data_IF_955193823341
#
_entry.id   IF_955193823341
#
_cell.length_a   1.000
_cell.length_b   1.000
_cell.length_c   1.000
_cell.angle_alpha   90.00
_cell.angle_beta   90.00
_cell.angle_gamma   90.00
#
_symmetry.space_group_name_H-M   'P 1'
#
loop_
_entity.id
_entity.type
_entity.pdbx_description
1 polymer ?
#
# COMPACT_ATOMS: atom_id res chain seq x y z
N UNK A 1 24.30 2.38 -8.24
CA UNK A 1 23.12 2.00 -8.36
C UNK A 1 22.96 2.20 -9.63
N UNK A 2 22.10 2.35 -11.01
CA UNK A 2 21.62 2.95 -11.82
C UNK A 2 20.79 1.90 -12.67
N UNK A 3 19.79 1.88 -12.89
CA UNK A 3 18.83 1.32 -13.53
C UNK A 3 19.36 1.62 -15.04
N UNK A 4 19.12 0.71 -15.99
CA UNK A 4 18.87 1.53 -17.36
C UNK A 4 17.74 1.47 -17.87
N UNK A 5 17.84 1.19 -18.83
CA UNK A 5 15.84 1.53 -19.71
C UNK A 5 15.19 0.19 -19.79
N UNK A 6 15.96 -0.78 -19.99
CA UNK A 6 15.13 -2.12 -19.63
C UNK A 6 15.04 -2.61 -18.49
N UNK A 7 15.71 -2.25 -17.74
CA UNK A 7 15.16 -2.23 -15.80
C UNK A 7 13.86 -0.92 -15.56
N UNK A 8 14.30 0.00 -16.06
CA UNK A 8 13.19 0.88 -15.53
C UNK A 8 12.11 0.25 -16.63
N UNK A 9 11.72 -0.38 -17.82
CA UNK A 9 10.45 -1.14 -18.22
C UNK A 9 9.66 -2.13 -17.44
N UNK A 10 10.75 -2.85 -16.69
CA UNK A 10 10.45 -4.15 -15.94
C UNK A 10 10.38 -3.65 -14.33
N UNK A 11 10.30 -2.61 -14.03
CA UNK A 11 9.86 -2.11 -12.72
C UNK A 11 8.50 -1.41 -12.87
N UNK A 12 8.29 -0.61 -14.29
CA UNK A 12 6.39 -0.15 -14.47
C UNK A 12 5.66 -1.58 -15.01
N UNK A 13 6.38 -2.35 -15.95
CA UNK A 13 5.58 -3.35 -15.76
C UNK A 13 5.05 -4.37 -14.40
N UNK A 14 6.08 -4.35 -13.71
CA UNK A 14 5.70 -5.03 -11.94
C UNK A 14 4.59 -4.03 -11.04
N UNK A 15 4.73 -2.61 -11.19
CA UNK A 15 4.02 -1.74 -11.16
C UNK A 15 2.50 -1.85 -11.52
N UNK A 16 2.46 -1.98 -12.46
CA UNK A 16 1.06 -1.87 -13.58
C UNK A 16 0.05 -3.55 -12.93
N UNK A 17 0.74 -4.22 -12.80
CA UNK A 17 0.40 -5.53 -12.34
C UNK A 17 -0.24 -5.63 -10.75
N UNK A 18 0.89 -4.89 -10.05
CA UNK A 18 0.93 -4.61 -9.10
C UNK A 18 -0.32 -3.82 -8.57
N UNK A 19 -0.51 -2.19 -9.09
CA UNK A 19 -1.84 -2.09 -9.43
C UNK A 19 -3.34 -2.72 -9.59
N UNK A 20 -3.17 -3.42 -11.23
CA UNK A 20 -4.24 -4.07 -10.81
C UNK A 20 -4.51 -5.54 -9.71
N UNK A 21 -3.42 -5.68 -9.04
CA UNK A 21 -4.12 -6.42 -7.58
C UNK A 21 -4.69 -5.78 -6.68
N UNK A 22 -4.61 -3.95 -6.61
CA UNK A 22 -4.93 -2.96 -5.92
C UNK A 22 -6.46 -3.31 -6.34
N UNK A 23 -6.68 -3.31 -7.62
CA UNK A 23 -8.21 -2.42 -8.37
C UNK A 23 -8.89 -4.42 -8.12
N UNK A 24 -8.33 -5.43 -8.09
CA UNK A 24 -9.12 -6.48 -7.59
C UNK A 24 -9.73 -6.70 -6.48
N UNK A 25 -9.23 -6.14 -5.80
CA UNK A 25 -8.75 -6.37 -3.81
C UNK A 25 -9.90 -5.29 -3.40
N UNK A 26 -9.92 -3.79 -4.11
CA UNK A 26 -11.22 -2.72 -3.88
C UNK A 26 -12.55 -3.66 -4.82
N UNK A 27 -12.60 -4.48 -5.27
CA UNK A 27 -13.68 -5.18 -5.73
C UNK A 27 -14.27 -6.28 -5.24
N UNK A 28 -13.14 -6.60 -4.03
CA UNK A 28 -13.89 -8.16 -3.10
C UNK A 28 -13.61 -6.89 -1.80
N UNK A 29 -13.99 -5.77 -1.11
CA UNK A 29 -13.94 -5.34 -0.02
C UNK A 29 -14.90 -6.02 0.42
N UNK A 30 -16.09 -5.62 -0.17
CA UNK A 30 -17.51 -6.14 0.26
C UNK A 30 -17.75 -7.68 0.53
N UNK A 31 -16.82 -9.04 0.17
CA UNK A 31 -16.77 -10.10 -0.03
C UNK A 31 -16.02 -10.08 1.38
N UNK A 32 -15.32 -9.88 1.70
CA UNK A 32 -13.68 -9.71 2.45
C UNK A 32 -14.79 -9.80 3.79
N UNK A 33 -15.78 -8.65 4.04
CA UNK A 33 -16.15 -7.97 5.10
C UNK A 33 -17.12 -9.05 5.61
N UNK A 34 -17.76 -10.14 5.02
CA UNK A 34 -18.51 -11.33 4.62
C UNK A 34 -17.92 -12.33 5.38
N UNK A 35 -16.62 -12.48 4.41
CA UNK A 35 -15.68 -13.66 4.72
C UNK A 35 -14.93 -14.00 6.21
N UNK A 36 -15.02 -15.07 6.93
CA UNK A 36 -15.02 -15.55 8.62
C UNK A 36 -13.30 -15.00 8.76
N UNK A 37 -12.39 -15.14 7.41
CA UNK A 37 -10.99 -14.52 7.73
C UNK A 37 -11.10 -13.23 6.49
N UNK A 38 -11.24 -12.16 6.73
CA UNK A 38 -11.45 -10.99 5.70
C UNK A 38 -9.90 -10.84 5.71
N UNK A 39 -9.16 -10.57 5.99
CA UNK A 39 -7.73 -10.44 5.30
C UNK A 39 -7.44 -11.08 4.48
N UNK A 40 -7.30 -12.63 4.97
CA UNK A 40 -6.85 -13.87 3.88
C UNK A 40 -7.61 -13.84 2.76
N UNK A 41 -9.21 -13.64 2.74
CA UNK A 41 -9.20 -13.51 1.47
C UNK A 41 -9.04 -12.25 0.16
N UNK A 42 -8.81 -10.98 1.50
CA UNK A 42 -7.91 -9.85 0.55
C UNK A 42 -6.32 -10.57 0.27
N UNK A 43 -5.86 -10.68 1.10
CA UNK A 43 -4.38 -11.49 0.18
C UNK A 43 -4.80 -12.37 -0.77
N UNK A 44 -5.81 -13.39 -0.57
CA UNK A 44 -5.16 -14.43 -1.54
C UNK A 44 -6.12 -13.67 -2.73
N UNK A 45 -7.06 -12.94 -3.07
CA UNK A 45 -7.27 -12.16 -4.16
C UNK A 45 -6.17 -11.06 -4.88
N UNK A 46 -5.41 -10.07 -3.79
CA UNK A 46 -4.11 -9.81 -4.40
C UNK A 46 -2.81 -10.91 -4.91
N UNK A 47 -2.52 -12.21 -4.16
CA UNK A 47 -2.03 -13.48 -4.23
C UNK A 47 -2.13 -13.59 -5.91
N UNK A 48 -3.61 -14.56 -5.97
CA UNK A 48 -4.20 -14.69 -7.24
C UNK A 48 -3.36 -13.83 -8.29
N UNK A 49 -3.67 -12.50 -9.06
CA UNK A 49 -3.00 -11.37 -9.52
C UNK A 49 -1.69 -11.46 -9.84
N UNK A 50 -0.89 -11.76 -8.75
CA UNK A 50 0.45 -11.49 -8.69
C UNK A 50 0.73 -13.17 -9.24
N UNK A 51 0.27 -14.34 -9.35
CA UNK A 51 0.83 -15.52 -9.79
C UNK A 51 0.04 -15.64 -11.24
N UNK A 52 -0.77 -15.21 -11.42
CA UNK A 52 -1.23 -14.77 -13.04
C UNK A 52 -0.51 -13.74 -14.07
N UNK A 53 -0.29 -12.72 -13.61
CA UNK A 53 0.53 -11.98 -14.03
C UNK A 53 2.02 -11.64 -13.80
N UNK A 54 2.76 -12.57 -13.18
CA UNK A 54 4.19 -12.34 -13.36
C UNK A 54 4.52 -13.91 -11.98
N UNK A 55 5.93 -13.41 -11.72
CA UNK A 55 6.72 -14.90 -10.76
C UNK A 55 5.82 -15.37 -9.22
N UNK A 56 5.24 -14.20 -9.39
CA UNK A 56 4.46 -14.12 -7.49
C UNK A 56 4.65 -12.75 -6.83
N UNK A 57 4.88 -12.92 -5.49
CA UNK A 57 4.98 -11.52 -4.72
C UNK A 57 6.48 -11.57 -4.70
N UNK A 58 6.97 -9.87 -4.70
CA UNK A 58 8.06 -9.44 -3.87
C UNK A 58 8.27 -9.45 -2.83
N UNK A 59 7.43 -9.46 -1.93
CA UNK A 59 7.19 -9.87 -0.20
C UNK A 59 5.97 -10.01 -0.02
N UNK A 60 5.96 -10.68 1.26
CA UNK A 60 4.27 -11.45 2.37
C UNK A 60 3.42 -10.73 2.15
N UNK A 61 2.55 -10.44 1.57
CA UNK A 61 1.52 -9.38 1.42
C UNK A 61 0.84 -8.93 2.75
N UNK A 62 0.89 -7.55 3.17
CA UNK A 62 0.20 -6.88 4.34
C UNK A 62 -1.52 -6.81 4.16
N UNK A 63 -1.93 -7.54 4.99
CA UNK A 63 -3.99 -7.57 4.56
C UNK A 63 -4.31 -6.72 6.26
N UNK A 64 -4.17 -5.63 6.21
CA UNK A 64 -4.27 -5.19 7.81
C UNK A 64 -5.07 -4.07 8.05
N UNK A 65 -6.52 -5.15 8.80
CA UNK A 65 -7.49 -4.24 8.58
C UNK A 65 -7.68 -3.91 10.53
N UNK A 66 -8.32 -2.44 10.47
CA UNK A 66 -8.67 -1.89 11.89
C UNK A 66 -7.27 -1.43 12.45
N UNK A 67 -6.94 -1.81 13.96
CA UNK A 67 -5.46 -2.23 14.55
C UNK A 67 -4.68 -2.88 13.95
N UNK A 68 -4.96 -3.63 13.20
CA UNK A 68 -3.78 -4.16 13.01
C UNK A 68 -2.60 -3.84 12.36
N UNK A 69 -2.95 -2.18 11.20
CA UNK A 69 -2.89 -1.56 10.56
C UNK A 69 -1.36 -0.87 11.03
N UNK A 70 -1.30 -0.60 12.83
CA UNK A 70 -0.79 -0.33 13.79
C UNK A 70 0.94 -1.38 13.68
N UNK A 71 1.01 -2.66 13.08
CA UNK A 71 2.11 -3.26 13.18
C UNK A 71 2.62 -3.59 11.78
N UNK A 72 4.17 -2.94 11.29
CA UNK A 72 4.34 -2.33 9.97
C UNK A 72 3.71 -4.18 9.45
N UNK A 73 4.84 -5.20 10.37
CA UNK A 73 4.66 -6.16 9.25
C UNK A 73 4.02 -7.41 9.49
N UNK A 74 2.30 -6.97 9.30
CA UNK A 74 1.41 -7.79 9.72
C UNK A 74 0.81 -8.53 8.56
N UNK A 75 1.85 -9.78 8.31
CA UNK A 75 1.78 -10.80 7.49
C UNK A 75 1.09 -12.38 7.43
N UNK A 76 0.64 -11.84 9.37
CA UNK A 76 -0.74 -13.30 10.15
C UNK A 76 -1.40 -13.21 9.06
N UNK A 77 -2.41 -12.24 8.79
CA UNK A 77 -3.23 -11.62 7.96
C UNK A 77 -4.64 -12.46 8.69
N UNK A 78 -4.96 -12.68 9.96
CA UNK A 78 -5.31 -13.29 10.50
C UNK A 78 -6.89 -13.14 11.34
N UNK A 79 -6.66 -11.42 10.64
CA UNK A 79 -7.80 -10.80 11.70
C UNK A 79 -9.79 -10.86 10.44
N UNK A 80 -10.87 -10.46 10.88
CA UNK A 80 -11.66 -10.21 10.17
C UNK A 80 -11.69 -8.87 9.77
N UNK A 81 -12.60 -8.33 8.79
CA UNK A 81 -12.27 -7.40 8.28
C UNK A 81 -14.13 -6.61 8.68
N UNK A 82 -13.77 -5.92 9.28
CA UNK A 82 -15.34 -4.85 9.69
C UNK A 82 -15.81 -3.72 9.03
N UNK A 83 -17.00 -3.31 8.98
CA UNK A 83 -16.94 -1.85 8.21
C UNK A 83 -17.04 -0.86 9.55
N UNK A 84 -16.45 0.14 9.03
CA UNK A 84 -16.26 0.97 9.85
C UNK A 84 -14.64 1.58 9.95
N UNK A 85 -13.67 0.49 9.90
CA UNK A 85 -12.44 -0.09 9.78
C UNK A 85 -11.85 0.37 8.60
N UNK A 86 -10.40 1.19 8.50
CA UNK A 86 -9.76 0.90 7.55
C UNK A 86 -9.15 -0.29 7.23
N UNK A 87 -8.73 -0.82 6.17
CA UNK A 87 -7.81 -1.65 5.33
C UNK A 87 -6.37 -1.02 5.24
N UNK A 88 -5.04 -1.17 5.54
CA UNK A 88 -3.97 -1.48 4.73
C UNK A 88 -3.45 -2.25 4.04
N UNK A 89 -3.41 -2.58 3.07
CA UNK A 89 -2.58 -2.84 2.18
C UNK A 89 -1.68 -2.88 1.62
N UNK A 90 -0.82 -3.74 1.57
CA UNK A 90 0.76 -3.33 1.58
C UNK A 90 1.25 -4.71 0.50
N UNK A 91 1.42 -4.42 -0.47
CA UNK A 91 1.30 -5.43 -1.51
C UNK A 91 2.09 -5.05 -2.83
N UNK A 92 3.10 -6.13 -3.53
CA UNK A 92 4.00 -6.43 -4.61
C UNK A 92 4.32 -7.22 -5.41
N UNK A 93 3.50 -6.99 -6.60
CA UNK A 93 3.72 -8.43 -8.00
C UNK A 93 5.54 -8.21 -8.05
N UNK A 94 6.09 -9.13 -8.13
CA UNK A 94 7.14 -9.47 -8.52
C UNK A 94 7.16 -9.62 -10.49
N UNK A 95 7.65 -9.31 -11.48
CA UNK A 95 7.51 -9.35 -12.60
C UNK A 95 7.75 -10.95 -12.51
N UNK A 96 8.34 -11.65 -13.88
CA UNK A 96 8.72 -13.00 -14.42
C UNK A 96 10.39 -12.54 -14.43
N UNK A 97 10.97 -11.00 -15.04
CA UNK A 97 12.26 -10.62 -14.46
C UNK A 97 12.51 -10.47 -13.17
N UNK A 98 12.02 -10.80 -12.27
CA UNK A 98 12.30 -10.57 -10.79
C UNK A 98 12.76 -8.99 -10.36
N UNK A 99 12.00 -8.02 -11.46
CA UNK A 99 11.80 -6.76 -10.62
C UNK A 99 10.14 -6.62 -10.02
N UNK A 100 10.06 -5.86 -9.03
CA UNK A 100 8.78 -5.81 -7.68
C UNK A 100 8.32 -4.81 -7.75
N UNK A 101 7.36 -4.54 -7.86
CA UNK A 101 6.20 -3.49 -7.05
C UNK A 101 6.26 -3.19 -5.99
N UNK A 102 6.22 -2.11 -5.46
CA UNK A 102 6.38 -2.37 -4.24
C UNK A 102 4.97 -1.02 -3.67
N UNK A 103 3.74 -0.96 -2.70
CA UNK A 103 2.80 0.24 -3.11
C UNK A 103 2.28 -0.56 -1.97
N UNK A 104 2.07 0.49 -0.84
CA UNK A 104 0.66 0.51 0.10
C UNK A 104 -0.04 1.46 0.01
N UNK A 105 -1.47 1.25 -0.37
CA UNK A 105 -2.78 1.47 0.26
C UNK A 105 -4.06 1.66 1.46
N UNK A 106 -4.51 2.51 1.96
CA UNK A 106 -5.02 2.68 3.23
C UNK A 106 -6.82 3.17 2.63
N UNK A 107 -7.65 2.15 2.65
CA UNK A 107 -8.92 1.95 1.89
C UNK A 107 -9.99 2.15 3.38
N UNK A 108 -11.24 2.76 3.43
CA UNK A 108 -12.66 2.56 4.17
C UNK A 108 -12.79 1.39 3.64
N UNK A 109 -12.99 0.35 4.50
CA UNK A 109 -13.83 -0.84 4.46
C UNK A 109 -15.36 -0.61 3.82
N UNK A 110 -15.96 0.25 4.64
CA UNK A 110 -17.44 1.05 4.55
C UNK A 110 -17.44 1.68 2.72
N UNK A 111 -16.20 1.92 2.41
CA UNK A 111 -16.31 2.60 1.30
C UNK A 111 -16.24 4.31 1.53
N UNK A 112 -16.58 5.23 2.55
CA UNK A 112 -16.55 6.13 3.20
C UNK A 112 -15.91 6.07 4.37
N UNK A 113 -14.75 7.20 4.60
CA UNK A 113 -13.73 7.91 5.58
C UNK A 113 -14.75 8.26 6.50
N UNK A 114 -14.30 7.99 7.94
CA UNK A 114 -15.09 8.46 8.75
C UNK A 114 -13.87 10.38 9.01
N UNK A 115 -14.65 11.03 9.72
CA UNK A 115 -13.74 12.39 10.24
C UNK A 115 -12.68 12.74 10.42
N UNK A 116 -12.31 11.37 11.21
CA UNK A 116 -10.72 11.26 11.86
C UNK A 116 -9.96 10.15 11.12
N UNK A 117 -10.85 8.81 10.40
CA UNK A 117 -10.39 8.70 8.92
C UNK A 117 -9.58 9.32 8.40
N UNK A 118 -9.98 10.58 7.80
CA UNK A 118 -10.13 11.41 6.20
C UNK A 118 -9.04 12.25 6.98
N UNK A 119 -8.87 12.65 7.99
CA UNK A 119 -8.16 13.58 8.85
C UNK A 119 -6.59 13.01 8.68
N UNK A 120 -6.03 11.63 9.39
CA UNK A 120 -4.87 11.36 9.37
C UNK A 120 -4.91 10.76 7.80
N UNK A 121 -5.79 10.34 7.34
CA UNK A 121 -5.27 10.11 5.38
C UNK A 121 -4.90 11.30 4.75
N UNK A 122 -5.45 12.21 4.77
CA UNK A 122 -4.96 13.85 4.09
C UNK A 122 -3.68 13.92 5.10
N UNK A 123 -3.57 14.15 6.07
CA UNK A 123 -2.09 14.40 6.18
C UNK A 123 -1.01 13.62 6.13
N UNK A 124 -0.86 12.06 6.14
CA UNK A 124 -0.07 10.68 5.07
C UNK A 124 0.17 11.39 3.69
N UNK A 125 -1.18 12.19 3.29
CA UNK A 125 -1.13 11.73 1.43
C UNK A 125 -0.33 13.32 1.50
N UNK A 126 -0.26 14.40 2.15
CA UNK A 126 0.69 15.44 2.38
C UNK A 126 2.09 15.89 2.46
N UNK A 127 2.25 14.18 3.68
CA UNK A 127 3.57 14.01 3.76
C UNK A 127 4.19 13.20 2.80
N UNK A 128 3.40 12.27 2.10
CA UNK A 128 4.32 11.80 0.60
C UNK A 128 4.07 12.46 -0.16
N UNK A 129 3.02 13.37 -0.35
CA UNK A 129 3.85 14.67 -1.63
C UNK A 129 4.78 15.45 -1.21
N UNK A 130 4.89 15.91 -0.15
CA UNK A 130 6.51 16.56 0.29
C UNK A 130 7.07 15.77 -0.24
N UNK A 131 7.19 14.78 0.27
CA UNK A 131 8.68 13.56 0.25
C UNK A 131 8.93 13.04 -1.60
N UNK A 132 8.01 12.99 -2.39
CA UNK A 132 7.82 12.92 -3.35
C UNK A 132 8.50 14.40 -4.39
N UNK A 133 7.89 15.54 -3.93
CA UNK A 133 8.40 16.70 -4.52
C UNK A 133 10.19 16.88 -3.86
N UNK A 134 10.45 16.45 -2.74
CA UNK A 134 11.86 16.77 -2.67
C UNK A 134 12.68 15.53 -3.74
N UNK A 135 12.08 14.97 -4.52
CA UNK A 135 13.18 13.45 -4.73
C UNK A 135 13.55 14.72 -6.37
N UNK A 136 15.09 14.71 -6.40
CA UNK A 136 15.81 15.51 -7.61
C UNK A 136 17.36 14.90 -7.54
N UNK A 137 17.62 14.61 -8.69
CA UNK A 137 19.18 14.69 -9.33
C UNK A 137 19.87 15.68 -7.86
N UNK A 138 21.18 15.54 -7.30
CA UNK A 138 22.23 16.55 -6.47
C UNK A 138 21.01 16.68 -5.49
N UNK A 139 19.80 16.44 -5.32
CA UNK A 139 19.33 16.50 -3.22
C UNK A 139 20.15 15.15 -2.30
N UNK A 140 20.21 15.68 -1.23
CA UNK A 140 20.58 14.80 -0.38
C UNK A 140 19.74 13.88 0.11
N UNK A 141 20.46 12.09 -0.02
CA UNK A 141 19.79 11.91 0.29
C UNK A 141 18.02 11.48 0.84
N UNK A 142 18.50 12.16 2.38
CA UNK A 142 17.74 12.11 3.12
C UNK A 142 16.53 12.90 3.32
N UNK A 143 16.57 14.06 1.98
CA UNK A 143 15.73 15.25 1.82
C UNK A 143 14.07 15.05 1.63
N UNK A 144 14.00 13.46 1.58
CA UNK A 144 12.27 13.62 1.44
C UNK A 144 11.87 13.07 2.48
N UNK A 145 12.70 12.27 3.53
CA UNK A 145 12.14 11.74 4.81
C UNK A 145 12.13 13.43 5.63
N UNK A 146 13.02 13.96 5.36
CA UNK A 146 12.65 15.31 6.05
C UNK A 146 11.67 16.19 5.64
N UNK A 147 11.62 16.11 4.46
CA UNK A 147 10.42 16.97 3.92
C UNK A 147 9.16 16.11 4.39
N UNK A 148 8.85 14.92 4.45
CA UNK A 148 7.56 14.04 4.88
C UNK A 148 7.22 14.12 6.67
N UNK A 149 8.14 14.24 7.41
CA UNK A 149 8.27 13.99 8.67
C UNK A 149 8.17 15.50 9.47
N UNK A 150 8.56 16.56 8.53
CA UNK A 150 8.35 17.89 8.87
C UNK A 150 6.67 18.35 8.65
N UNK A 151 6.35 17.92 7.74
CA UNK A 151 4.35 17.85 7.40
C UNK A 151 3.85 17.25 8.06
N UNK A 152 4.33 16.01 8.65
CA UNK A 152 3.55 14.99 10.04
C UNK A 152 3.54 15.30 11.34
N UNK A 153 4.51 15.85 11.97
CA UNK A 153 5.23 16.70 12.76
C UNK A 153 4.26 17.98 12.94
N UNK A 154 4.55 18.81 12.38
CA UNK A 154 3.91 20.08 12.15
C UNK A 154 2.46 19.86 12.31
N UNK A 155 1.45 18.67 11.39
CA UNK A 155 0.40 18.21 11.25
C UNK A 155 -0.25 17.83 12.88
N UNK A 156 0.50 16.90 13.26
CA UNK A 156 0.41 16.40 14.94
C UNK A 156 -0.03 17.23 15.41
N UNK A 157 1.14 18.46 15.52
CA UNK A 157 1.22 19.48 16.67
C UNK A 157 0.12 20.10 16.77
N UNK A 158 -0.84 20.44 15.62
CA UNK A 158 -2.17 20.96 15.20
C UNK A 158 -3.30 20.26 15.72
N UNK A 159 -3.25 19.16 15.66
CA UNK A 159 -4.00 18.40 15.88
C UNK A 159 -5.10 18.76 17.28
#
# INVERSE_FOLDING_TARGET
>A
LVKDTWEIEQLDAAVRHTVAGFHDVAGELSHAMRARRGERWIEGTFNRRARLEGHGLGFETIAAAGSHACALHWTRNDGPVRDGDLLLLDAGVEADSFYTGDVTRTLPVGGRFSDVQRRVYDLVFAAQSAGIAALRPGAPYGAFHDAATQVIAEGLDSW
#
